data_IF_990377767011
#
_entry.id   IF_990377767011
#
_cell.length_a   1.000
_cell.length_b   1.000
_cell.length_c   1.000
_cell.angle_alpha   90.00
_cell.angle_beta   90.00
_cell.angle_gamma   90.00
#
_symmetry.space_group_name_H-M   'P 1'
#
loop_
_entity.id
_entity.type
_entity.pdbx_description
1 polymer ?
#
# COMPACT_ATOMS: atom_id res chain seq x y z
N UNK A 1 54.33 -23.65 -23.31
CA UNK A 1 53.19 -21.83 -22.60
C UNK A 1 52.27 -21.55 -23.39
N UNK A 2 52.20 -22.40 -24.90
CA UNK A 2 51.43 -21.90 -26.28
C UNK A 2 49.65 -22.44 -25.87
N UNK A 3 50.01 -23.26 -25.46
CA UNK A 3 48.52 -24.25 -24.82
C UNK A 3 47.48 -23.41 -24.17
N UNK A 4 48.06 -23.12 -23.25
CA UNK A 4 47.11 -21.84 -22.06
C UNK A 4 46.49 -20.74 -22.90
N UNK A 5 47.01 -20.44 -23.38
CA UNK A 5 46.88 -19.15 -23.82
C UNK A 5 45.64 -18.84 -25.26
N UNK A 6 45.78 -20.73 -25.86
CA UNK A 6 44.35 -20.60 -26.74
C UNK A 6 43.26 -21.16 -26.25
N UNK A 7 43.20 -21.64 -24.87
CA UNK A 7 41.98 -21.86 -24.02
C UNK A 7 41.74 -20.59 -23.38
N UNK A 8 42.44 -20.14 -23.03
CA UNK A 8 42.29 -18.55 -22.57
C UNK A 8 41.11 -17.69 -23.59
N UNK A 9 41.60 -17.66 -24.69
CA UNK A 9 40.59 -17.24 -25.59
C UNK A 9 39.53 -17.93 -26.18
N UNK A 10 39.53 -19.01 -26.19
CA UNK A 10 38.50 -20.02 -26.68
C UNK A 10 37.06 -19.89 -25.50
N UNK A 11 37.85 -19.60 -24.29
CA UNK A 11 36.60 -19.47 -22.95
C UNK A 11 36.20 -18.19 -22.96
N UNK A 12 37.09 -16.90 -23.16
CA UNK A 12 36.41 -15.37 -23.37
C UNK A 12 35.96 -15.35 -24.62
N UNK A 13 35.33 -16.03 -25.75
CA UNK A 13 34.72 -15.58 -26.96
C UNK A 13 33.38 -16.71 -26.69
N UNK A 14 33.49 -17.81 -25.76
CA UNK A 14 32.74 -18.73 -25.34
C UNK A 14 31.68 -17.48 -24.39
N UNK A 15 32.09 -16.54 -23.54
CA UNK A 15 31.73 -15.88 -22.79
C UNK A 15 30.82 -14.67 -23.16
N UNK A 16 31.88 -14.25 -24.34
CA UNK A 16 31.45 -12.69 -25.13
C UNK A 16 30.26 -13.20 -26.26
N UNK A 17 29.87 -14.09 -26.85
CA UNK A 17 29.10 -15.28 -27.27
C UNK A 17 27.81 -15.46 -26.66
N UNK A 18 28.06 -15.87 -24.98
CA UNK A 18 26.88 -15.89 -23.90
C UNK A 18 26.46 -14.67 -23.89
N UNK A 19 27.06 -14.00 -23.50
CA UNK A 19 26.59 -12.24 -22.94
C UNK A 19 25.55 -11.65 -24.67
N UNK A 20 26.26 -11.76 -25.55
CA UNK A 20 25.02 -11.18 -27.13
C UNK A 20 24.53 -12.38 -27.14
N UNK A 21 24.02 -13.11 -26.96
CA UNK A 21 22.88 -13.84 -26.66
C UNK A 21 21.88 -13.44 -25.76
N UNK A 22 22.29 -13.28 -24.61
CA UNK A 22 21.41 -12.88 -23.37
C UNK A 22 20.84 -11.68 -23.78
N UNK A 23 21.65 -10.64 -24.30
CA UNK A 23 21.69 -8.85 -24.53
C UNK A 23 19.97 -9.27 -25.73
N UNK A 24 20.48 -10.04 -26.67
CA UNK A 24 19.53 -10.20 -27.92
C UNK A 24 17.59 -11.15 -27.43
N UNK A 25 18.11 -11.85 -26.61
CA UNK A 25 17.15 -12.78 -25.89
C UNK A 25 16.05 -11.38 -25.15
N UNK A 26 16.86 -10.75 -24.78
CA UNK A 26 16.38 -9.40 -23.59
C UNK A 26 15.74 -8.54 -24.59
N UNK A 27 16.55 -8.01 -25.15
CA UNK A 27 15.97 -6.87 -26.27
C UNK A 27 14.78 -7.54 -26.73
N UNK A 28 14.85 -9.16 -27.50
CA UNK A 28 13.49 -9.13 -28.42
C UNK A 28 11.76 -9.78 -27.02
N UNK A 29 12.67 -10.20 -25.86
CA UNK A 29 11.63 -9.82 -25.17
C UNK A 29 10.82 -8.93 -24.49
N UNK A 30 11.84 -7.60 -24.45
CA UNK A 30 11.60 -6.13 -24.44
C UNK A 30 10.70 -5.88 -25.05
N UNK A 31 10.98 -6.08 -26.71
CA UNK A 31 10.14 -5.47 -28.19
C UNK A 31 9.05 -6.32 -28.05
N UNK A 32 8.73 -7.30 -27.78
CA UNK A 32 7.13 -8.56 -27.80
C UNK A 32 6.37 -7.83 -26.43
N UNK A 33 7.01 -7.29 -25.33
CA UNK A 33 5.97 -6.80 -24.09
C UNK A 33 5.98 -5.73 -24.55
N UNK A 34 6.26 -4.41 -24.95
CA UNK A 34 5.84 -3.17 -25.78
C UNK A 34 5.15 -3.33 -27.12
N UNK A 35 4.92 -3.81 -27.79
CA UNK A 35 3.79 -4.73 -28.20
C UNK A 35 2.65 -5.35 -27.66
N UNK A 36 2.66 -5.96 -26.81
CA UNK A 36 1.40 -6.55 -25.78
C UNK A 36 1.13 -5.14 -25.28
N UNK A 37 1.64 -4.26 -24.43
CA UNK A 37 1.21 -3.21 -24.05
C UNK A 37 0.62 -2.15 -25.14
N UNK A 38 1.22 -1.77 -26.12
CA UNK A 38 0.37 -1.13 -27.08
C UNK A 38 -0.77 -1.68 -27.51
N UNK A 39 -1.09 -3.17 -27.68
CA UNK A 39 -2.32 -3.92 -27.86
C UNK A 39 -2.93 -3.98 -26.85
N UNK A 40 -2.74 -3.71 -25.68
CA UNK A 40 -3.88 -3.40 -24.35
C UNK A 40 -4.70 -2.11 -24.14
N UNK A 41 -3.44 -1.33 -24.23
CA UNK A 41 -3.75 0.71 -24.92
C UNK A 41 -5.05 0.39 -25.32
N UNK A 42 -4.97 -0.55 -26.72
CA UNK A 42 -6.14 -0.21 -27.77
C UNK A 42 -7.11 -0.57 -27.21
N UNK A 43 -7.30 -2.02 -26.90
CA UNK A 43 -8.24 -2.84 -26.44
C UNK A 43 -9.26 -2.06 -25.35
N UNK A 44 -8.58 -1.42 -24.31
CA UNK A 44 -9.30 -1.08 -22.99
C UNK A 44 -9.48 0.92 -23.32
N UNK A 45 -9.16 0.96 -25.27
CA UNK A 45 -9.08 2.69 -25.46
C UNK A 45 -8.32 3.51 -24.41
N UNK A 46 -7.35 3.19 -23.72
CA UNK A 46 -6.77 4.11 -22.99
C UNK A 46 -6.49 5.44 -23.14
N UNK A 47 -6.01 6.09 -24.84
CA UNK A 47 -6.31 6.73 -24.96
C UNK A 47 -7.08 7.67 -25.34
N UNK A 48 -8.33 7.30 -24.87
CA UNK A 48 -9.61 8.23 -25.04
C UNK A 48 -10.54 8.30 -23.55
N UNK A 49 -9.21 7.94 -22.67
CA UNK A 49 -9.80 8.09 -21.38
C UNK A 49 -8.81 9.32 -20.49
N UNK A 50 -9.29 10.08 -20.13
CA UNK A 50 -9.10 11.39 -19.62
C UNK A 50 -9.76 12.14 -18.70
N UNK A 51 -9.00 12.76 -17.65
CA UNK A 51 -10.20 13.09 -16.88
C UNK A 51 -10.62 14.39 -17.40
N UNK A 52 -10.20 15.71 -18.17
CA UNK A 52 -10.87 16.23 -18.74
C UNK A 52 -12.00 16.30 -19.62
N UNK A 53 -12.11 15.05 -19.87
CA UNK A 53 -12.74 14.55 -21.17
C UNK A 53 -14.38 13.64 -20.32
N UNK A 54 -14.16 13.91 -19.67
CA UNK A 54 -15.24 13.10 -18.53
C UNK A 54 -15.95 13.69 -18.20
N UNK A 55 -17.62 14.04 -17.67
CA UNK A 55 -18.28 14.28 -16.33
C UNK A 55 -17.73 13.96 -14.97
N UNK A 56 -16.99 14.61 -14.03
CA UNK A 56 -17.01 13.94 -12.78
C UNK A 56 -18.42 13.48 -12.34
N UNK A 57 -18.52 12.54 -11.94
CA UNK A 57 -19.46 11.52 -11.68
C UNK A 57 -20.02 11.92 -9.77
N UNK A 58 -21.19 12.36 -9.33
CA UNK A 58 -21.36 13.05 -8.10
C UNK A 58 -21.43 11.69 -7.29
N UNK A 59 -21.96 10.43 -8.19
CA UNK A 59 -22.26 9.31 -6.89
C UNK A 59 -20.93 8.83 -6.36
N UNK A 60 -19.55 9.18 -6.01
CA UNK A 60 -18.25 9.17 -5.81
C UNK A 60 -18.51 10.03 -5.07
N UNK A 61 -19.22 10.93 -4.53
CA UNK A 61 -19.20 11.83 -3.10
C UNK A 61 -18.64 11.04 -1.72
N UNK A 62 -19.21 9.59 -2.03
CA UNK A 62 -18.87 9.35 -0.68
C UNK A 62 -19.22 7.83 -0.98
N UNK A 63 -18.52 6.65 -0.08
CA UNK A 63 -18.37 5.40 -0.35
C UNK A 63 -18.97 4.58 0.92
N UNK A 64 -20.14 3.74 0.73
CA UNK A 64 -20.65 3.34 1.89
C UNK A 64 -19.35 1.95 2.61
N UNK A 65 -19.68 2.19 3.99
CA UNK A 65 -18.21 1.38 4.73
C UNK A 65 -19.77 -0.07 4.87
N UNK A 66 -18.98 -1.03 5.26
CA UNK A 66 -19.95 -2.57 5.41
C UNK A 66 -20.27 -2.41 6.92
N UNK A 67 -19.37 -1.38 7.83
CA UNK A 67 -19.54 -2.03 9.23
C UNK A 67 -20.42 -1.68 9.52
N UNK A 68 -21.52 -0.80 8.85
CA UNK A 68 -23.27 -1.16 9.69
C UNK A 68 -24.08 -2.57 9.02
N UNK A 69 -23.68 -2.76 7.90
CA UNK A 69 -24.32 -3.93 7.13
C UNK A 69 -23.80 -5.68 7.91
N UNK A 70 -23.25 -5.72 9.39
CA UNK A 70 -22.97 -6.40 10.34
C UNK A 70 -24.42 -7.07 11.09
N UNK A 71 -25.43 -6.01 10.61
CA UNK A 71 -26.49 -6.37 11.59
C UNK A 71 -27.61 -6.44 11.07
N UNK A 72 -27.68 -5.96 9.42
CA UNK A 72 -28.75 -6.06 8.82
C UNK A 72 -29.15 -6.67 7.51
N UNK A 73 -28.21 -7.64 7.27
CA UNK A 73 -28.73 -8.97 6.00
C UNK A 73 -29.15 -9.81 6.70
N UNK A 74 -30.60 -9.99 6.67
CA UNK A 74 -30.99 -11.12 7.33
C UNK A 74 -30.68 -11.97 6.39
N UNK A 75 -29.74 -13.42 6.62
CA UNK A 75 -29.39 -14.08 5.17
C UNK A 75 -30.94 -14.69 4.61
N UNK A 76 -30.68 -14.23 3.36
CA UNK A 76 -31.40 -14.95 2.40
C UNK A 76 -30.53 -15.75 1.63
N UNK A 77 -31.09 -17.30 1.32
CA UNK A 77 -30.91 -18.13 0.46
C UNK A 77 -29.45 -18.15 -0.31
N UNK A 78 -28.87 -19.60 -0.52
CA UNK A 78 -27.34 -19.99 -0.73
C UNK A 78 -27.07 -19.63 -1.95
N UNK A 79 -26.60 -18.60 -2.33
CA UNK A 79 -25.80 -17.53 -3.25
C UNK A 79 -24.35 -18.35 -2.89
N UNK A 80 -23.29 -18.78 -4.10
CA UNK A 80 -22.40 -19.10 -4.07
C UNK A 80 -21.71 -17.80 -3.40
N UNK A 81 -20.99 -17.56 -2.52
CA UNK A 81 -19.82 -16.71 -2.27
C UNK A 81 -19.30 -16.10 -3.18
N UNK A 82 -19.47 -14.57 -3.79
CA UNK A 82 -18.23 -14.23 -4.67
C UNK A 82 -16.62 -13.66 -4.23
N UNK A 83 -16.13 -13.80 -4.77
CA UNK A 83 -14.42 -12.94 -4.77
C UNK A 83 -13.72 -14.54 -3.99
N UNK A 84 -14.28 -15.73 -3.48
CA UNK A 84 -13.73 -16.61 -3.30
C UNK A 84 -12.37 -17.70 -4.64
N UNK A 85 -11.89 -16.27 -5.14
CA UNK A 85 -10.50 -16.81 -6.01
C UNK A 85 -9.35 -16.94 -6.02
N UNK A 86 -8.22 -18.24 -6.39
CA UNK A 86 -7.31 -18.46 -5.86
C UNK A 86 -6.63 -17.96 -7.18
N UNK A 87 -5.21 -17.05 -7.12
CA UNK A 87 -4.28 -16.74 -8.06
C UNK A 87 -3.68 -17.87 -8.62
N UNK A 88 -3.11 -17.79 -9.26
CA UNK A 88 -1.94 -18.90 -9.86
C UNK A 88 -0.72 -18.25 -9.75
N UNK A 89 0.34 -18.70 -9.21
CA UNK A 89 1.42 -18.21 -9.04
C UNK A 89 2.04 -18.42 -10.23
N UNK A 90 2.80 -17.36 -10.85
CA UNK A 90 3.61 -17.04 -11.81
C UNK A 90 5.31 -17.50 -11.92
N UNK A 91 5.79 -18.30 -10.71
CA UNK A 91 6.94 -18.16 -10.24
C UNK A 91 7.50 -17.39 -9.23
N UNK A 92 7.89 -17.66 -7.96
CA UNK A 92 8.25 -16.51 -7.51
C UNK A 92 7.35 -14.94 -6.67
N UNK A 93 5.95 -15.19 -7.70
CA UNK A 93 5.04 -14.44 -7.43
C UNK A 93 4.07 -13.99 -6.65
N UNK A 94 4.25 -14.89 -5.52
CA UNK A 94 3.36 -15.02 -4.00
C UNK A 94 2.86 -13.86 -3.27
N UNK A 95 4.25 -12.73 -3.37
CA UNK A 95 4.05 -11.74 -2.74
C UNK A 95 3.11 -10.66 -3.48
N UNK A 96 2.96 -11.01 -4.98
CA UNK A 96 2.11 -10.07 -5.59
C UNK A 96 0.64 -10.54 -5.23
N UNK A 97 0.27 -11.72 -5.42
CA UNK A 97 -1.08 -13.07 -5.09
C UNK A 97 -1.20 -11.61 -3.61
N UNK A 98 -0.62 -12.67 -3.04
CA UNK A 98 -0.97 -12.09 -1.36
C UNK A 98 -1.50 -10.59 -1.35
N UNK A 99 -0.75 -9.47 -2.01
CA UNK A 99 -1.02 -7.99 -1.77
C UNK A 99 -2.28 -7.95 -2.61
N UNK A 100 -2.57 -8.64 -4.10
CA UNK A 100 -3.99 -8.76 -4.75
C UNK A 100 -4.67 -9.10 -3.87
N UNK A 101 -4.86 -10.21 -2.96
CA UNK A 101 -6.01 -10.76 -2.40
C UNK A 101 -6.21 -9.55 -1.03
N UNK A 102 -5.29 -9.02 -0.37
CA UNK A 102 -5.86 -8.00 0.40
C UNK A 102 -6.26 -6.96 -0.37
N UNK A 103 -6.11 -6.28 -1.04
CA UNK A 103 -7.05 -5.16 -1.82
C UNK A 103 -8.44 -5.70 -2.00
N UNK A 104 -7.75 -6.62 -2.68
CA UNK A 104 -9.56 -7.66 -3.48
C UNK A 104 -10.49 -7.72 -2.38
N UNK A 105 -10.45 -7.86 -1.23
CA UNK A 105 -11.38 -7.98 -0.18
C UNK A 105 -11.81 -6.12 0.65
N UNK A 106 -10.72 -5.47 0.36
CA UNK A 106 -11.06 -4.39 0.83
C UNK A 106 -12.49 -3.71 -0.15
N UNK A 107 -13.35 -3.43 0.48
CA UNK A 107 -14.73 -3.53 -0.12
C UNK A 107 -14.70 -2.16 -0.40
N UNK A 108 -14.87 -1.43 0.27
CA UNK A 108 -14.42 0.38 -0.58
C UNK A 108 -13.73 0.69 -1.80
N UNK A 109 -12.33 -0.54 -2.11
CA UNK A 109 -11.79 0.00 -3.18
C UNK A 109 -12.13 -0.98 -4.18
N UNK A 110 -12.09 -2.73 -3.86
CA UNK A 110 -13.24 -3.60 -5.14
C UNK A 110 -14.39 -2.52 -5.50
N UNK A 111 -15.07 -2.01 -4.49
CA UNK A 111 -16.67 -1.59 -5.23
C UNK A 111 -16.24 -0.99 -6.58
N UNK A 112 -15.37 0.54 -5.85
CA UNK A 112 -14.74 1.26 -6.67
C UNK A 112 -14.67 0.99 -8.74
N UNK A 113 -13.53 -0.14 -8.14
CA UNK A 113 -13.42 -0.85 -9.69
C UNK A 113 -14.27 -1.52 -10.37
N UNK A 114 -15.39 -2.04 -9.25
CA UNK A 114 -16.28 -2.61 -10.37
C UNK A 114 -17.29 -2.42 -10.54
N UNK A 115 -17.51 -1.12 -10.08
CA UNK A 115 -18.20 0.01 -10.44
C UNK A 115 -18.29 0.66 -11.69
N UNK A 116 -16.42 0.66 -12.01
CA UNK A 116 -16.18 1.30 -13.49
C UNK A 116 -15.55 2.65 -12.96
N UNK A 117 -15.70 3.23 -11.65
CA UNK A 117 -15.34 4.48 -11.36
C UNK A 117 -14.19 5.18 -11.82
N UNK A 118 -13.07 4.18 -11.85
CA UNK A 118 -11.56 4.62 -12.19
C UNK A 118 -11.38 5.08 -13.70
N UNK A 119 -12.56 4.62 -14.44
CA UNK A 119 -12.44 4.70 -15.98
C UNK A 119 -12.88 6.38 -16.23
N UNK A 120 -13.31 6.84 -14.89
CA UNK A 120 -13.96 8.58 -15.19
C UNK A 120 -12.47 9.37 -14.66
N UNK A 121 -11.49 8.59 -13.57
CA UNK A 121 -10.81 9.69 -13.11
C UNK A 121 -8.88 9.33 -13.43
N UNK A 122 -9.03 8.41 -14.79
CA UNK A 122 -7.77 8.16 -15.66
C UNK A 122 -6.90 9.32 -15.82
N UNK A 123 -6.33 10.22 -15.01
CA UNK A 123 -5.30 11.17 -15.79
C UNK A 123 -4.05 10.76 -16.58
N UNK A 124 -4.28 10.62 -17.73
CA UNK A 124 -3.10 10.44 -18.53
C UNK A 124 -2.41 11.82 -18.58
N UNK A 125 -2.13 12.81 -18.47
CA UNK A 125 -1.47 14.16 -18.56
C UNK A 125 -0.65 13.96 -16.86
N UNK A 126 -0.33 13.51 -16.17
CA UNK A 126 0.43 12.83 -15.10
C UNK A 126 1.51 12.21 -15.68
N UNK A 127 2.88 12.77 -15.88
CA UNK A 127 4.04 12.51 -16.09
C UNK A 127 4.42 11.62 -15.16
N UNK A 128 4.41 11.41 -13.84
CA UNK A 128 4.61 10.44 -13.20
C UNK A 128 3.47 9.20 -12.83
N UNK A 129 2.31 9.54 -13.82
CA UNK A 129 1.48 8.45 -13.61
C UNK A 129 2.03 7.47 -14.78
N UNK A 130 1.33 5.85 -15.10
CA UNK A 130 1.52 4.85 -15.74
C UNK A 130 0.45 5.47 -16.81
N UNK A 131 -0.42 6.22 -16.92
CA UNK A 131 -1.50 6.47 -18.16
C UNK A 131 -2.73 5.30 -18.25
N UNK A 132 -2.77 4.83 -16.91
CA UNK A 132 -3.78 4.40 -16.33
C UNK A 132 -3.76 2.72 -16.43
N UNK A 133 -2.35 2.41 -16.98
CA UNK A 133 -2.16 1.34 -17.48
C UNK A 133 -1.96 -0.22 -16.55
N UNK A 134 -1.81 0.44 -15.05
CA UNK A 134 -1.44 -0.48 -14.22
C UNK A 134 -2.84 -0.45 -13.39
N UNK A 135 -3.55 0.75 -13.18
CA UNK A 135 -5.04 0.64 -12.96
C UNK A 135 -5.90 0.08 -13.53
N UNK A 136 -5.92 -0.20 -14.78
CA UNK A 136 -7.20 -0.74 -15.82
C UNK A 136 -6.63 -2.25 -15.36
N UNK A 137 -5.74 -2.67 -15.55
CA UNK A 137 -5.01 -3.98 -15.27
C UNK A 137 -5.64 -4.39 -13.98
N UNK A 138 -5.02 -3.65 -12.75
CA UNK A 138 -5.57 -3.88 -11.62
C UNK A 138 -7.45 -4.28 -11.41
N UNK A 139 -8.26 -3.10 -12.26
CA UNK A 139 -9.63 -3.21 -12.32
C UNK A 139 -10.15 -4.50 -12.67
N UNK A 140 -9.20 -4.72 -14.33
CA UNK A 140 -9.61 -5.66 -14.68
C UNK A 140 -9.82 -7.32 -13.70
N UNK A 141 -8.73 -7.51 -13.18
CA UNK A 141 -7.96 -8.36 -12.64
C UNK A 141 -9.47 -8.58 -11.03
N UNK A 142 -9.40 -7.38 -10.68
CA UNK A 142 -10.88 -7.09 -9.19
C UNK A 142 -12.36 -7.98 -9.85
N UNK A 143 -12.39 -7.16 -11.27
CA UNK A 143 -13.88 -7.74 -11.84
C UNK A 143 -13.53 -9.08 -12.31
N UNK A 144 -12.69 -9.61 -12.86
CA UNK A 144 -12.24 -11.40 -13.15
C UNK A 144 -12.31 -11.82 -11.49
N UNK A 145 -12.23 -11.62 -10.44
CA UNK A 145 -12.27 -12.34 -9.03
C UNK A 145 -13.67 -12.32 -8.51
N UNK A 146 -13.97 -11.04 -8.95
CA UNK A 146 -15.54 -11.10 -7.95
C UNK A 146 -16.93 -10.51 -9.22
N UNK A 147 -16.80 -10.75 -10.01
CA UNK A 147 -17.88 -11.01 -11.20
C UNK A 147 -17.73 -12.81 -12.02
N UNK A 148 -16.36 -13.55 -11.37
CA UNK A 148 -17.00 -14.84 -12.04
C UNK A 148 -18.52 -15.76 -11.52
N UNK A 149 -18.53 -16.18 -13.04
CA UNK A 149 -19.95 -17.17 -12.99
C UNK A 149 -19.15 -18.33 -12.17
N UNK A 150 -19.58 -18.56 -10.99
CA UNK A 150 -18.78 -19.80 -10.14
C UNK A 150 -19.80 -20.88 -10.33
N UNK A 151 -21.46 -20.43 -10.80
CA UNK A 151 -22.10 -21.75 -11.60
C UNK A 151 -21.71 -22.50 -12.36
N UNK A 152 -21.70 -21.87 -13.49
CA UNK A 152 -20.97 -22.37 -14.70
C UNK A 152 -19.68 -22.99 -14.54
N UNK A 153 -19.04 -23.45 -13.78
CA UNK A 153 -17.81 -24.42 -13.13
C UNK A 153 -18.15 -25.56 -13.23
N UNK A 154 -17.77 -26.19 -14.48
CA UNK A 154 -18.20 -27.72 -14.76
C UNK A 154 -17.43 -28.46 -13.26
N UNK A 155 -16.46 -27.69 -13.05
CA UNK A 155 -15.27 -28.68 -11.87
C UNK A 155 -15.43 -28.17 -10.93
N UNK A 156 -15.60 -28.99 -9.93
CA UNK A 156 -15.59 -29.12 -8.39
C UNK A 156 -14.00 -28.88 -7.73
N UNK A 157 -14.28 -27.77 -7.56
CA UNK A 157 -12.70 -26.81 -7.33
C UNK A 157 -13.28 -25.57 -6.85
N UNK A 158 -11.59 -24.86 -6.07
CA UNK A 158 -12.05 -23.54 -6.27
C UNK A 158 -11.41 -22.96 -7.46
N UNK A 159 -12.09 -22.20 -8.34
CA UNK A 159 -12.21 -21.33 -8.96
C UNK A 159 -10.36 -20.88 -9.13
N UNK A 160 -10.00 -20.47 -10.14
CA UNK A 160 -8.65 -19.82 -10.50
C UNK A 160 -8.29 -19.18 -11.21
N UNK A 161 -7.97 -17.64 -10.82
CA UNK A 161 -7.60 -16.79 -12.37
C UNK A 161 -5.86 -17.01 -12.45
N UNK A 162 -5.67 -16.68 -13.57
CA UNK A 162 -4.25 -16.75 -13.94
C UNK A 162 -4.17 -15.01 -14.15
N UNK A 163 -2.77 -14.31 -13.33
CA UNK A 163 -2.83 -12.94 -13.10
C UNK A 163 -1.82 -12.33 -14.14
N UNK A 164 -2.44 -13.25 -15.57
CA UNK A 164 -0.97 -12.70 -16.92
C UNK A 164 -0.90 -11.65 -16.74
N UNK A 165 -2.42 -10.95 -17.75
CA UNK A 165 -2.16 -9.31 -18.25
C UNK A 165 -1.54 -8.52 -17.09
N UNK A 166 -1.98 -8.29 -15.83
CA UNK A 166 -1.64 -7.56 -14.67
C UNK A 166 -0.31 -7.87 -14.84
N UNK A 167 0.67 -9.08 -14.60
CA UNK A 167 1.92 -9.46 -14.44
C UNK A 167 2.87 -8.73 -15.43
N UNK A 168 2.44 -8.93 -16.45
CA UNK A 168 3.05 -8.37 -17.62
C UNK A 168 2.91 -6.71 -17.69
N UNK A 169 1.98 -6.33 -17.35
CA UNK A 169 1.84 -4.89 -16.78
C UNK A 169 2.75 -4.49 -16.56
N UNK A 170 2.25 -4.92 -14.98
CA UNK A 170 3.29 -4.52 -13.60
C UNK A 170 5.02 -4.65 -13.93
N UNK A 171 5.08 -5.69 -14.88
CA UNK A 171 6.53 -5.96 -15.37
C UNK A 171 7.10 -4.73 -16.19
N UNK A 172 6.27 -4.35 -17.09
CA UNK A 172 6.55 -3.31 -17.82
C UNK A 172 6.79 -1.99 -17.18
N UNK A 173 5.98 -1.39 -16.52
CA UNK A 173 5.66 -0.16 -15.78
C UNK A 173 6.85 -0.10 -14.59
N UNK A 174 7.14 -1.25 -13.80
CA UNK A 174 8.65 -1.58 -13.40
C UNK A 174 9.23 -2.58 -13.43
N UNK A 175 10.51 -2.54 -13.92
CA UNK A 175 11.33 -3.83 -14.40
C UNK A 175 11.87 -4.96 -12.83
N UNK A 176 11.66 -3.83 -11.71
CA UNK A 176 11.91 -5.04 -10.49
C UNK A 176 11.01 -6.01 -10.85
N UNK A 177 10.04 -5.64 -11.00
CA UNK A 177 9.03 -6.76 -10.76
C UNK A 177 8.84 -7.56 -11.93
N UNK A 178 9.47 -7.68 -13.03
CA UNK A 178 9.03 -8.20 -14.00
C UNK A 178 10.22 -9.71 -14.12
N UNK A 179 10.83 -9.88 -13.68
CA UNK A 179 11.39 -11.11 -13.47
C UNK A 179 11.00 -12.33 -12.43
N UNK A 180 11.34 -13.63 -12.40
CA UNK A 180 10.96 -14.54 -11.58
C UNK A 180 11.32 -14.57 -9.94
N UNK A 181 12.03 -13.25 -9.84
CA UNK A 181 12.79 -13.53 -8.30
C UNK A 181 11.64 -13.01 -7.29
N UNK A 182 11.97 -13.55 -5.88
CA UNK A 182 10.96 -12.69 -5.05
C UNK A 182 11.24 -11.70 -4.40
N UNK A 183 10.13 -11.08 -4.13
CA UNK A 183 10.56 -9.71 -3.56
C UNK A 183 9.76 -9.49 -2.67
N UNK A 184 9.84 -8.23 -1.77
CA UNK A 184 9.12 -7.73 -0.89
C UNK A 184 7.51 -7.43 -1.12
N UNK A 185 6.83 -8.15 -0.39
CA UNK A 185 5.09 -7.74 -0.34
C UNK A 185 4.94 -6.53 0.02
N UNK A 186 5.64 -5.79 0.88
CA UNK A 186 5.31 -4.66 1.65
C UNK A 186 5.82 -3.17 0.76
N UNK A 187 7.18 -3.94 0.01
CA UNK A 187 7.30 -2.69 -1.43
C UNK A 187 6.00 -3.04 -2.77
N UNK A 188 5.86 -4.20 -3.03
CA UNK A 188 5.15 -4.75 -4.02
C UNK A 188 3.87 -3.00 -4.20
N UNK A 189 3.02 -4.08 -2.47
CA UNK A 189 2.02 -3.56 -2.14
C UNK A 189 1.95 -2.07 -2.16
N UNK A 190 3.00 -1.19 -1.95
CA UNK A 190 3.38 -0.02 -1.89
C UNK A 190 3.45 1.18 -3.42
N UNK A 191 4.29 0.41 -3.89
CA UNK A 191 4.57 0.59 -5.32
C UNK A 191 3.18 0.26 -6.20
N UNK A 192 1.87 -0.61 -5.96
CA UNK A 192 0.57 -0.28 -6.47
C UNK A 192 0.02 0.36 -6.36
N UNK A 193 0.02 0.61 -4.73
CA UNK A 193 -0.99 1.55 -4.48
C UNK A 193 -0.18 3.56 -5.03
N UNK A 194 0.92 3.53 -5.32
CA UNK A 194 1.42 4.51 -5.76
C UNK A 194 1.29 4.47 -7.21
N UNK A 195 0.66 3.88 -8.05
CA UNK A 195 0.90 3.68 -9.21
C UNK A 195 -0.61 3.58 -9.42
N UNK A 196 -1.64 3.26 -8.48
CA UNK A 196 -3.35 3.78 -8.79
C UNK A 196 -3.08 5.20 -8.02
N UNK A 197 -2.12 5.54 -7.34
CA UNK A 197 -2.88 6.48 -6.51
C UNK A 197 -2.76 8.29 -7.86
N UNK A 198 -1.22 7.75 -8.85
CA UNK A 198 -0.78 8.65 -9.85
C UNK A 198 -2.01 8.54 -10.98
N UNK A 199 -2.56 7.09 -11.43
CA UNK A 199 -3.22 7.08 -12.48
C UNK A 199 -4.75 8.12 -12.21
N UNK A 200 -5.47 7.61 -11.23
CA UNK A 200 -5.94 8.46 -10.87
C UNK A 200 -6.12 9.87 -9.78
N UNK A 201 -4.96 10.64 -9.95
CA UNK A 201 -5.20 11.53 -9.43
C UNK A 201 -5.55 12.70 -10.20
N UNK A 202 -6.69 13.23 -9.44
CA UNK A 202 -7.72 14.28 -9.86
C UNK A 202 -7.22 15.61 -9.92
N UNK A 203 -5.60 16.17 -9.77
CA UNK A 203 -5.16 17.07 -9.64
C UNK A 203 -5.07 17.46 -11.30
N UNK A 204 -5.29 18.47 -12.32
CA UNK A 204 -4.64 18.33 -13.21
C UNK A 204 -3.67 19.22 -13.51
N UNK A 205 -2.91 19.07 -14.54
CA UNK A 205 -1.20 19.38 -14.76
C UNK A 205 -1.26 21.03 -15.70
N UNK A 206 -0.50 21.81 -15.67
CA UNK A 206 0.79 22.09 -14.50
C UNK A 206 0.42 22.02 -13.20
N UNK A 207 0.84 21.31 -12.34
CA UNK A 207 0.83 21.06 -10.86
C UNK A 207 1.53 22.54 -10.34
N UNK A 208 0.95 23.77 -9.59
CA UNK A 208 1.04 24.35 -9.18
C UNK A 208 2.45 23.96 -8.16
N UNK A 209 3.45 24.85 -8.10
CA UNK A 209 4.33 24.39 -6.69
C UNK A 209 4.27 24.93 -5.86
N UNK A 210 3.81 24.25 -4.97
CA UNK A 210 3.55 24.69 -3.31
C UNK A 210 4.78 24.32 -2.44
N UNK A 211 5.15 24.94 -1.90
CA UNK A 211 6.37 24.56 -1.08
C UNK A 211 6.26 23.91 0.01
N UNK A 212 7.12 22.64 0.58
CA UNK A 212 7.20 22.24 1.65
C UNK A 212 7.35 23.09 2.90
N UNK A 213 6.28 22.99 3.78
CA UNK A 213 6.22 24.13 5.03
C UNK A 213 6.64 23.08 6.19
N UNK A 214 7.88 24.59 6.58
CA UNK A 214 8.44 24.36 7.65
C UNK A 214 7.76 24.88 8.79
N UNK A 215 7.88 24.88 10.41
CA UNK A 215 7.32 25.80 11.06
C UNK A 215 8.39 25.68 12.10
N UNK A 216 8.34 26.94 12.55
CA UNK A 216 9.75 27.11 13.74
C UNK A 216 9.03 27.96 14.92
N UNK A 217 9.13 27.33 15.96
CA UNK A 217 9.62 27.78 17.39
C UNK A 217 8.00 27.29 18.16
N UNK A 218 8.12 27.93 19.36
CA UNK A 218 7.11 27.25 20.24
C UNK A 218 5.84 27.16 20.06
N UNK A 219 5.10 26.34 19.21
CA UNK A 219 3.63 26.47 18.75
C UNK A 219 2.86 25.56 19.42
N UNK A 220 1.81 26.44 20.44
CA UNK A 220 0.58 25.43 20.87
C UNK A 220 -0.54 24.99 20.25
N UNK A 221 -1.48 24.07 20.66
CA UNK A 221 -1.91 22.58 20.23
C UNK A 221 -2.81 23.54 18.54
N UNK A 222 -3.48 24.74 19.19
CA UNK A 222 -4.11 25.36 17.99
C UNK A 222 -3.41 25.83 16.75
N UNK A 223 -2.33 26.39 16.91
CA UNK A 223 -1.41 26.68 16.07
C UNK A 223 -1.18 25.84 15.07
N UNK A 224 -0.44 24.28 16.23
CA UNK A 224 -0.52 22.75 15.36
C UNK A 224 -1.44 22.47 14.51
N UNK A 225 -2.88 22.31 14.72
CA UNK A 225 -3.87 21.89 13.98
C UNK A 225 -4.12 23.13 13.03
N UNK A 226 -4.16 24.11 13.33
CA UNK A 226 -3.82 25.69 11.93
C UNK A 226 -3.25 25.64 11.05
N UNK A 227 -1.26 24.87 11.15
CA UNK A 227 -0.56 24.42 10.13
C UNK A 227 -0.62 23.04 9.56
N UNK A 228 -1.69 22.49 10.69
CA UNK A 228 -1.45 20.97 10.17
C UNK A 228 -2.46 20.56 8.76
N UNK A 229 -3.64 21.45 8.86
CA UNK A 229 -4.90 21.44 7.83
C UNK A 229 -3.92 22.51 7.17
N UNK A 230 -3.61 23.29 6.73
CA UNK A 230 -3.15 23.83 5.93
C UNK A 230 -1.83 23.43 5.04
N UNK A 231 -1.30 22.09 5.61
CA UNK A 231 -0.80 21.85 5.17
C UNK A 231 -0.95 20.68 4.45
N UNK A 232 -2.48 20.22 4.81
CA UNK A 232 -3.40 19.11 3.97
C UNK A 232 -3.75 19.76 3.23
N UNK A 233 -4.47 21.35 3.27
CA UNK A 233 -4.58 21.71 1.75
C UNK A 233 -3.87 22.08 0.64
N UNK A 234 -2.78 22.42 1.29
CA UNK A 234 -1.59 22.27 0.19
C UNK A 234 -0.92 20.84 0.10
N UNK A 235 -1.12 19.71 0.18
CA UNK A 235 -1.19 18.17 0.03
C UNK A 235 -2.22 17.96 -0.89
N UNK A 236 -3.56 18.46 -0.70
CA UNK A 236 -4.50 17.92 -1.43
C UNK A 236 -4.56 19.04 -2.83
N UNK A 237 -3.53 19.85 -3.18
CA UNK A 237 -3.60 20.80 -4.46
C UNK A 237 -2.73 19.85 -5.44
N UNK A 238 -1.72 19.30 -4.80
CA UNK A 238 -1.40 18.01 -5.46
C UNK A 238 -1.47 16.39 -5.84
N UNK A 239 -2.27 15.82 -4.76
CA UNK A 239 -2.63 14.78 -4.45
C UNK A 239 -4.00 14.66 -3.75
N UNK A 240 -5.11 13.82 -5.34
CA UNK A 240 -6.03 13.73 -4.90
C UNK A 240 -6.88 12.24 -5.49
N UNK A 241 -6.89 11.48 -4.88
CA UNK A 241 -7.46 10.03 -5.56
C UNK A 241 -7.98 9.56 -4.55
N UNK A 242 -8.78 7.78 -5.02
CA UNK A 242 -9.39 7.12 -3.85
C UNK A 242 -8.69 6.64 -2.72
N UNK A 243 -7.23 6.89 -3.44
CA UNK A 243 -5.87 6.26 -2.20
C UNK A 243 -5.78 7.13 -1.15
N UNK A 244 -5.68 8.33 -1.94
CA UNK A 244 -6.08 9.44 -0.61
C UNK A 244 -7.03 9.37 0.67
N UNK A 245 -8.77 9.39 0.15
CA UNK A 245 -9.48 9.59 0.54
C UNK A 245 -9.56 8.20 1.66
N UNK A 246 -8.90 6.77 1.23
CA UNK A 246 -8.84 5.52 1.68
C UNK A 246 -7.67 5.64 3.34
N UNK A 247 -6.84 5.61 2.30
CA UNK A 247 -5.07 5.38 3.68
C UNK A 247 -4.75 6.36 3.58
N UNK A 248 -4.96 7.22 3.02
CA UNK A 248 -3.95 8.55 3.62
C UNK A 248 -4.40 9.13 5.17
N UNK A 249 -3.24 9.55 5.61
CA UNK A 249 -3.45 10.21 7.11
C UNK A 249 -2.79 11.37 7.14
N UNK A 250 -1.85 11.72 8.24
CA UNK A 250 -0.80 12.66 8.39
C UNK A 250 0.34 12.54 9.35
N UNK A 251 0.83 12.80 9.71
CA UNK A 251 2.34 12.69 10.39
C UNK A 251 2.36 13.83 10.95
N UNK A 252 2.97 14.19 12.24
CA UNK A 252 3.84 15.51 12.55
C UNK A 252 5.27 14.97 13.05
N UNK A 253 5.98 15.11 12.25
CA UNK A 253 7.24 15.20 12.83
C UNK A 253 7.80 16.76 13.43
N UNK A 254 8.44 16.06 14.87
CA UNK A 254 8.89 17.32 15.71
C UNK A 254 10.50 16.81 15.83
N UNK A 255 11.39 18.45 15.75
CA UNK A 255 12.65 18.25 16.24
C UNK A 255 13.11 19.78 16.98
N UNK A 256 13.65 18.57 18.10
CA UNK A 256 13.99 19.89 18.99
C UNK A 256 15.41 19.70 18.55
N UNK A 257 16.14 21.40 19.30
CA UNK A 257 17.53 21.22 18.95
C UNK A 257 18.07 21.63 20.26
N UNK A 258 19.13 20.77 20.83
CA UNK A 258 19.31 20.52 22.03
C UNK A 258 20.61 21.90 22.46
N UNK A 259 20.88 22.38 21.36
CA UNK A 259 21.88 23.55 21.61
C UNK A 259 21.19 24.86 22.03
N UNK A 260 20.38 24.97 20.87
CA UNK A 260 19.09 26.63 21.05
C UNK A 260 18.17 26.61 21.55
N UNK A 261 17.37 25.13 21.69
CA UNK A 261 16.06 24.62 22.06
C UNK A 261 14.88 25.30 21.57
N UNK A 262 15.17 25.27 20.53
CA UNK A 262 14.20 25.81 19.07
C UNK A 262 13.71 24.53 18.28
N UNK A 263 12.25 24.24 18.75
CA UNK A 263 11.92 23.39 17.86
C UNK A 263 11.44 23.33 16.31
N UNK A 264 11.37 22.39 15.41
CA UNK A 264 10.66 22.82 14.05
C UNK A 264 9.93 21.29 13.79
N UNK A 265 8.60 22.08 13.27
CA UNK A 265 7.63 21.02 12.87
C UNK A 265 7.48 20.59 11.77
N UNK A 266 7.32 19.55 10.78
CA UNK A 266 6.72 19.32 9.56
C UNK A 266 5.73 18.14 9.89
N UNK A 267 4.50 18.76 8.75
CA UNK A 267 3.61 17.77 8.40
C UNK A 267 3.49 17.06 7.43
N UNK A 268 3.58 15.72 7.36
CA UNK A 268 3.70 14.63 5.98
C UNK A 268 2.28 14.04 5.79
N UNK A 269 2.15 13.51 4.43
CA UNK A 269 1.45 12.95 4.54
C UNK A 269 1.65 11.18 5.19
N UNK A 270 0.83 10.32 5.91
CA UNK A 270 0.56 9.09 6.47
C UNK A 270 0.04 8.13 5.12
N UNK A 271 0.92 6.97 4.84
CA UNK A 271 0.35 6.27 3.84
C UNK A 271 0.26 4.76 4.72
N UNK A 272 1.35 4.04 5.33
CA UNK A 272 1.24 2.86 6.05
C UNK A 272 2.01 3.60 7.51
N UNK A 273 2.41 2.43 8.68
CA UNK A 273 3.25 2.75 9.56
C UNK A 273 3.84 1.28 9.48
N UNK A 274 5.48 1.52 9.06
CA UNK A 274 6.40 0.87 8.92
C UNK A 274 6.91 0.72 10.51
N UNK A 275 6.23 -0.64 11.42
CA UNK A 275 6.50 -0.27 12.77
C UNK A 275 7.60 -1.48 13.18
N UNK A 276 8.54 -0.66 14.25
CA UNK A 276 9.53 -1.98 15.04
C UNK A 276 9.37 -2.94 15.69
N UNK A 277 9.91 -3.84 15.86
CA UNK A 277 9.20 -5.05 17.07
C UNK A 277 10.34 -4.99 18.24
N UNK A 278 10.17 -4.23 19.49
CA UNK A 278 10.25 -4.04 20.32
C UNK A 278 11.13 -5.41 21.14
N UNK A 279 12.06 -5.95 21.67
CA UNK A 279 12.69 -7.38 22.18
C UNK A 279 11.79 -7.16 23.52
N UNK A 280 10.53 -8.17 23.24
CA UNK A 280 9.91 -8.42 24.75
C UNK A 280 9.51 -10.03 24.11
N UNK A 281 9.27 -10.85 25.99
CA UNK A 281 8.39 -12.27 25.36
C UNK A 281 7.32 -12.02 24.63
N UNK A 282 6.29 -11.33 25.30
CA UNK A 282 4.63 -10.56 24.70
C UNK A 282 4.98 -9.67 23.62
N UNK A 283 4.57 -9.31 23.22
CA UNK A 283 4.85 -8.34 22.25
C UNK A 283 3.65 -7.98 21.66
N UNK A 284 3.20 -6.69 22.18
CA UNK A 284 1.43 -6.48 21.76
C UNK A 284 2.05 -5.56 20.39
N UNK A 285 1.13 -5.86 19.47
CA UNK A 285 1.26 -4.63 18.36
C UNK A 285 1.18 -2.92 18.84
N UNK A 286 -0.22 -2.50 20.10
CA UNK A 286 0.03 -1.44 20.22
C UNK A 286 1.51 -0.82 20.83
N UNK A 287 2.27 -1.81 21.62
CA UNK A 287 3.97 -1.44 21.95
C UNK A 287 4.06 -1.35 20.82
N UNK A 288 4.53 -1.94 19.53
CA UNK A 288 5.04 -1.82 18.31
C UNK A 288 5.03 -0.32 17.97
N UNK A 289 3.70 0.33 17.75
CA UNK A 289 3.17 1.77 17.61
C UNK A 289 3.10 2.53 18.81
N UNK A 290 3.54 2.74 20.22
CA UNK A 290 3.92 3.36 20.79
C UNK A 290 5.60 3.15 20.71
N UNK A 291 6.60 2.32 20.29
CA UNK A 291 7.58 2.60 20.20
C UNK A 291 8.08 3.35 18.83
N UNK A 292 7.12 2.55 17.72
CA UNK A 292 7.67 3.77 16.55
C UNK A 292 6.80 5.27 16.86
N UNK A 293 6.68 6.00 17.80
CA UNK A 293 5.99 7.15 18.07
C UNK A 293 6.66 8.23 18.97
N UNK A 294 7.64 6.74 20.20
CA UNK A 294 8.76 7.18 20.92
C UNK A 294 10.00 8.58 20.01
N UNK A 295 9.82 9.32 21.42
CA UNK A 295 10.86 9.95 20.83
C UNK A 295 12.09 9.36 21.20
N UNK A 296 13.56 10.10 20.17
CA UNK A 296 14.40 9.42 19.99
C UNK A 296 15.53 10.72 19.85
N UNK A 297 16.55 10.58 20.85
CA UNK A 297 17.64 11.36 20.75
C UNK A 297 18.48 11.04 19.55
N UNK A 298 18.97 11.96 18.43
CA UNK A 298 20.01 12.23 17.68
C UNK A 298 21.21 12.55 18.18
N UNK A 299 22.00 12.05 18.13
CA UNK A 299 23.47 12.24 19.21
C UNK A 299 24.74 11.15 18.16
N UNK A 300 25.62 11.42 18.13
CA UNK A 300 26.61 11.12 17.92
C UNK A 300 26.86 11.27 16.03
N UNK A 301 27.28 10.09 15.68
CA UNK A 301 27.20 9.70 14.30
C UNK A 301 25.92 10.23 13.60
N UNK A 302 24.50 10.31 14.16
CA UNK A 302 23.16 10.76 13.75
C UNK A 302 22.65 12.04 14.39
N UNK A 303 23.64 12.89 14.49
CA UNK A 303 23.38 14.36 14.85
C UNK A 303 22.80 14.54 14.00
N UNK A 304 21.68 15.93 13.59
CA UNK A 304 21.03 17.09 13.09
C UNK A 304 21.33 18.06 12.91
N UNK A 305 21.62 18.68 11.40
CA UNK A 305 22.14 19.98 11.32
C UNK A 305 20.92 21.20 11.43
N UNK A 306 21.88 21.80 12.27
CA UNK A 306 20.59 23.12 12.87
C UNK A 306 21.00 23.78 12.35
N UNK A 307 19.86 24.95 11.14
CA UNK A 307 20.42 26.21 10.70
C UNK A 307 20.20 27.14 11.22
N UNK A 308 19.27 27.04 12.21
CA UNK A 308 19.66 28.28 13.61
C UNK A 308 20.72 28.35 14.28
N UNK A 309 21.89 27.20 14.36
CA UNK A 309 22.96 27.33 14.81
C UNK A 309 24.18 26.94 13.92
N UNK A 310 23.62 26.87 12.70
CA UNK A 310 24.52 26.15 11.51
C UNK A 310 25.74 25.26 11.66
N UNK A 311 25.43 23.78 12.09
CA UNK A 311 26.26 23.09 12.82
C UNK A 311 25.56 22.09 13.00
N UNK A 312 26.13 21.02 12.94
CA UNK A 312 25.25 19.15 13.83
C UNK A 312 25.58 19.64 15.33
N UNK A 313 24.30 18.97 15.41
CA UNK A 313 23.86 19.47 17.21
C UNK A 313 23.40 18.15 17.63
N UNK A 314 22.91 17.65 18.79
CA UNK A 314 22.29 16.69 19.57
C UNK A 314 20.77 17.46 19.18
N UNK A 315 19.99 16.75 18.90
CA UNK A 315 18.47 16.64 19.02
C UNK A 315 17.49 15.57 19.02
N UNK A 316 15.74 15.79 19.57
CA UNK A 316 15.32 15.22 19.93
C UNK A 316 14.10 15.16 18.52
N UNK A 317 14.29 13.86 17.93
CA UNK A 317 13.21 13.57 17.07
C UNK A 317 11.84 13.04 17.42
N UNK A 318 10.99 13.37 17.14
CA UNK A 318 9.44 12.47 17.53
C UNK A 318 8.85 12.37 16.34
N UNK A 319 7.77 11.68 15.78
CA UNK A 319 6.77 11.08 15.11
C UNK A 319 5.86 11.39 15.62
N UNK A 320 4.23 11.77 15.67
CA UNK A 320 3.28 11.32 16.12
C UNK A 320 2.34 11.84 14.57
N UNK A 321 1.58 10.64 15.37
CA UNK A 321 0.06 10.01 14.34
C UNK A 321 -0.66 11.04 14.63
N UNK A 322 -0.59 12.55 13.66
CA UNK A 322 -1.91 13.51 13.81
C UNK A 322 -2.84 13.78 13.36
N UNK A 323 -3.31 12.71 12.13
CA UNK A 323 -4.56 12.00 11.78
C UNK A 323 -4.34 10.99 11.05
N UNK A 324 -5.12 10.21 11.52
CA UNK A 324 -5.01 8.76 11.11
C UNK A 324 -6.03 8.14 9.83
N UNK A 325 -5.54 7.59 9.42
CA UNK A 325 -6.64 6.69 7.88
C UNK A 325 -8.06 6.63 8.06
N UNK A 326 -9.01 6.32 7.36
CA UNK A 326 -9.95 5.43 7.06
C UNK A 326 -9.38 4.12 7.30
N UNK A 327 -8.19 3.29 5.95
CA UNK A 327 -7.76 2.36 5.98
C UNK A 327 -6.18 2.34 6.74
N UNK A 328 -6.01 1.85 7.68
CA UNK A 328 -4.73 1.92 8.17
C UNK A 328 -3.93 0.25 7.88
N UNK A 329 -2.61 0.43 7.34
CA UNK A 329 -1.25 -0.25 7.07
C UNK A 329 -0.44 -0.55 7.75
N UNK A 330 0.04 -1.42 8.61
CA UNK A 330 0.86 -1.62 9.23
C UNK A 330 1.77 -2.87 8.53
N UNK A 331 2.46 -2.20 8.45
CA UNK A 331 3.81 -3.20 8.00
C UNK A 331 4.91 -3.27 9.84
N UNK A 332 4.73 -4.75 9.77
CA UNK A 332 5.52 -5.34 10.58
C UNK A 332 7.19 -5.52 10.42
N UNK A 333 8.01 -4.06 11.13
CA UNK A 333 9.79 -4.12 10.43
C UNK A 333 10.24 -5.88 11.03
N UNK A 334 10.22 -7.11 9.90
CA UNK A 334 10.46 -8.39 11.10
C UNK A 334 11.75 -8.50 10.24
N UNK A 335 12.49 -7.94 9.07
CA UNK A 335 13.93 -8.13 8.47
C UNK A 335 14.33 -6.78 9.19
N UNK A 336 15.61 -7.74 10.22
CA UNK A 336 16.85 -6.60 10.47
C UNK A 336 18.29 -7.08 9.52
N UNK A 337 18.80 -6.17 9.29
CA UNK A 337 20.03 -6.24 8.95
C UNK A 337 21.26 -6.35 10.18
N UNK A 338 21.68 -7.71 9.94
CA UNK A 338 22.78 -7.75 11.07
C UNK A 338 24.23 -8.09 10.09
N UNK A 339 25.26 -7.87 10.93
CA UNK A 339 26.89 -7.98 10.64
C UNK A 339 26.77 -9.71 9.47
N UNK A 340 26.08 -10.85 9.50
CA UNK A 340 26.13 -11.70 8.64
C UNK A 340 24.90 -12.33 7.58
N UNK A 341 23.99 -10.57 7.05
CA UNK A 341 23.05 -10.43 6.87
C UNK A 341 21.50 -10.07 6.82
N UNK A 342 21.04 -10.58 6.32
CA UNK A 342 19.45 -10.41 6.83
C UNK A 342 18.99 -11.50 7.50
N UNK A 343 18.19 -11.27 8.63
CA UNK A 343 17.46 -12.00 9.94
C UNK A 343 16.01 -11.68 10.02
N UNK A 344 15.22 -12.60 9.93
CA UNK A 344 13.92 -12.38 10.18
C UNK A 344 13.76 -12.65 11.82
N UNK A 345 12.83 -11.61 12.22
CA UNK A 345 11.99 -11.81 13.28
C UNK A 345 10.91 -12.85 13.42
N UNK A 346 10.65 -13.86 13.74
CA UNK A 346 9.92 -14.77 14.37
C UNK A 346 8.66 -14.72 14.77
N UNK A 347 9.02 -13.76 16.20
CA UNK A 347 8.43 -13.04 17.38
C UNK A 347 6.88 -13.55 16.78
N UNK A 348 5.93 -13.96 17.70
CA UNK A 348 4.70 -13.98 17.32
C UNK A 348 4.00 -12.52 17.99
N UNK A 349 3.12 -10.96 17.19
CA UNK A 349 3.04 -10.07 17.57
C UNK A 349 1.16 -10.37 17.77
N UNK A 350 0.79 -10.21 18.62
CA UNK A 350 -0.80 -10.50 19.29
C UNK A 350 -1.07 -9.19 18.87
N UNK A 351 -1.85 -9.11 17.72
CA UNK A 351 -2.82 -7.84 17.36
C UNK A 351 -4.24 -8.30 17.12
N UNK A 352 -5.34 -7.22 17.74
CA UNK A 352 -6.84 -7.29 18.10
C UNK A 352 -7.42 -7.34 16.80
N UNK A 353 -8.35 -8.40 16.78
CA UNK A 353 -9.27 -8.84 15.64
C UNK A 353 -10.82 -7.67 15.06
N UNK A 354 -11.05 -7.01 16.62
CA UNK A 354 -12.11 -6.42 16.23
C UNK A 354 -12.18 -5.20 16.93
N UNK A 355 -10.77 -4.87 17.24
CA UNK A 355 -10.90 -3.29 18.62
C UNK A 355 -9.53 -3.06 18.53
N UNK A 356 -8.51 -2.56 17.81
CA UNK A 356 -7.77 -1.79 17.75
C UNK A 356 -7.86 -0.32 18.52
N UNK A 357 -7.34 0.04 19.49
CA UNK A 357 -7.81 1.80 20.16
C UNK A 357 -6.62 1.79 20.07
N UNK A 358 -6.66 2.80 18.79
CA UNK A 358 -5.02 3.81 18.97
C UNK A 358 -5.21 4.97 20.06
N UNK A 359 -5.90 5.38 20.68
CA UNK A 359 -6.09 6.74 21.15
C UNK A 359 -5.13 6.74 22.48
N UNK A 360 -4.19 5.73 22.69
CA UNK A 360 -3.16 6.19 23.70
C UNK A 360 -2.01 5.99 23.27
N UNK A 361 -1.87 6.01 21.73
CA UNK A 361 -0.44 6.82 20.67
C UNK A 361 -0.84 8.08 20.09
N UNK A 362 -1.91 8.16 20.45
CA UNK A 362 -2.46 10.12 19.58
C UNK A 362 -1.75 11.31 20.84
N UNK A 363 -1.12 12.33 20.45
CA UNK A 363 -1.25 13.32 21.14
C UNK A 363 -2.15 14.13 21.43
N UNK A 364 -3.32 13.54 20.73
CA UNK A 364 -4.86 14.22 20.91
C UNK A 364 -6.05 13.67 20.56
N UNK A 365 -6.87 14.11 20.91
CA UNK A 365 -8.11 13.82 20.29
C UNK A 365 -8.22 13.67 18.99
N UNK A 366 -9.15 12.89 18.26
CA UNK A 366 -9.38 12.63 16.60
C UNK A 366 -10.83 13.24 16.50
N UNK A 367 -11.14 13.39 15.41
CA UNK A 367 -12.37 13.64 14.92
C UNK A 367 -13.29 12.66 14.71
N UNK A 368 -12.58 11.82 14.84
CA UNK A 368 -13.40 10.52 14.86
C UNK A 368 -12.51 9.45 15.65
N UNK A 369 -12.96 8.27 16.78
CA UNK A 369 -12.62 7.51 17.28
C UNK A 369 -11.77 6.47 16.66
N UNK A 370 -10.60 6.62 16.87
CA UNK A 370 -9.30 5.91 16.40
C UNK A 370 -9.61 4.03 17.02
N UNK A 371 -10.58 3.50 16.69
CA UNK A 371 -11.00 2.10 16.49
C UNK A 371 -11.28 1.18 15.38
N UNK A 372 -10.52 0.51 15.24
CA UNK A 372 -10.32 -0.38 14.24
C UNK A 372 -10.37 -1.74 14.32
N UNK A 373 -11.33 -2.42 13.20
CA UNK A 373 -11.12 -3.61 12.88
C UNK A 373 -10.51 -4.34 11.62
N UNK A 374 -10.23 -5.38 11.81
CA UNK A 374 -8.80 -6.19 11.40
C UNK A 374 -9.52 -6.34 9.71
N UNK A 375 -9.05 -5.91 8.15
CA UNK A 375 -9.36 -6.63 7.69
C UNK A 375 -8.46 -7.81 6.81
N UNK A 376 -7.68 -8.33 6.85
CA UNK A 376 -6.81 -8.50 6.20
C UNK A 376 -5.19 -8.59 7.27
N UNK A 377 -4.83 -9.73 6.59
CA UNK A 377 -3.45 -9.79 7.10
C UNK A 377 -2.47 -10.77 5.76
N UNK A 378 -1.69 -10.24 5.32
CA UNK A 378 -0.72 -10.47 4.43
C UNK A 378 0.43 -11.16 5.54
N UNK A 379 0.63 -13.09 5.51
CA UNK A 379 1.91 -13.64 5.92
C UNK A 379 2.91 -13.90 5.24
N UNK A 380 4.12 -14.37 5.72
CA UNK A 380 5.28 -14.60 5.34
C UNK A 380 5.72 -15.53 6.23
N UNK A 381 6.43 -16.56 5.06
CA UNK A 381 7.27 -17.98 5.84
C UNK A 381 8.29 -17.99 5.48
N UNK A 382 9.23 -18.92 5.77
CA UNK A 382 10.84 -18.50 5.33
C UNK A 382 11.89 -17.45 5.44
N UNK A 383 13.12 -17.19 5.03
CA UNK A 383 14.21 -16.27 5.03
C UNK A 383 13.50 -15.20 4.18
N UNK A 384 14.36 -14.40 3.83
CA UNK A 384 14.16 -12.91 2.92
C UNK A 384 14.70 -13.10 1.63
N UNK A 385 15.34 -14.29 1.22
CA UNK A 385 15.45 -14.85 0.31
C UNK A 385 14.84 -15.66 -0.85
N UNK A 386 14.34 -16.87 0.04
CA UNK A 386 13.65 -17.87 0.07
C UNK A 386 12.52 -18.03 1.07
N UNK A 387 11.37 -17.27 0.91
CA UNK A 387 9.88 -17.11 1.34
C UNK A 387 8.94 -17.57 0.73
N UNK A 388 7.58 -17.69 1.54
CA UNK A 388 6.79 -17.44 0.81
C UNK A 388 5.55 -17.17 0.99
N UNK A 389 4.31 -15.99 0.74
CA UNK A 389 3.63 -15.25 0.96
C UNK A 389 1.93 -15.36 1.09
N UNK A 390 1.50 -15.47 1.76
CA UNK A 390 0.18 -16.01 1.59
C UNK A 390 -0.72 -14.72 2.18
N UNK A 391 -2.22 -15.10 2.33
CA UNK A 391 -3.12 -13.81 2.66
C UNK A 391 -4.61 -14.16 3.37
N UNK A 392 -4.89 -13.65 4.66
CA UNK A 392 -5.88 -13.92 5.51
C UNK A 392 -6.64 -12.77 5.38
N UNK A 393 -7.68 -13.01 4.83
CA UNK A 393 -8.91 -11.62 4.41
C UNK A 393 -10.45 -12.18 4.48
N UNK A 394 -11.15 -11.24 5.61
CA UNK A 394 -12.57 -11.13 5.84
C UNK A 394 -13.39 -10.57 4.26
N UNK A 395 -13.84 -11.28 4.16
CA UNK A 395 -14.80 -11.13 2.65
C UNK A 395 -16.09 -10.13 2.99
N UNK A 396 -15.69 -9.32 2.39
CA UNK A 396 -17.04 -8.55 1.64
C UNK A 396 -18.75 -8.53 1.56
N UNK A 397 -18.20 -10.37 1.65
CA UNK A 397 -19.99 -11.08 0.84
C UNK A 397 -20.61 -11.17 2.11
N UNK A 398 -19.86 -11.99 2.87
CA UNK A 398 -20.39 -13.12 4.15
C UNK A 398 -19.72 -12.45 5.59
N UNK A 399 -18.66 -11.54 5.68
CA UNK A 399 -18.27 -11.53 7.11
C UNK A 399 -17.38 -12.38 7.30
N UNK A 400 -16.93 -13.83 6.43
CA UNK A 400 -16.34 -14.91 7.13
C UNK A 400 -14.59 -14.61 6.71
N UNK A 401 -13.70 -14.79 7.57
CA UNK A 401 -12.09 -15.26 7.29
C UNK A 401 -11.78 -16.17 6.20
N UNK A 402 -11.32 -16.01 5.63
CA UNK A 402 -10.33 -17.36 4.15
C UNK A 402 -8.76 -17.11 4.39
N UNK A 403 -8.36 -17.98 4.18
CA UNK A 403 -7.40 -18.11 3.36
C UNK A 403 -7.09 -17.95 2.46
N UNK A 404 -5.98 -17.44 1.28
CA UNK A 404 -5.77 -16.99 0.18
C UNK A 404 -4.12 -17.62 0.35
N UNK A 405 -4.07 -18.77 -0.39
CA UNK A 405 -2.31 -19.39 -0.85
C UNK A 405 -2.73 -19.83 -2.30
N UNK A 406 -2.06 -18.54 -3.05
CA UNK A 406 -2.24 -18.71 -4.25
C UNK A 406 -3.49 -19.20 -5.04
N UNK A 407 -3.31 -20.55 -5.35
CA UNK A 407 -4.60 -21.38 -5.84
C UNK A 407 -5.64 -21.73 -5.10
N UNK A 408 -5.18 -21.39 -3.81
CA UNK A 408 -6.08 -22.66 -2.71
C UNK A 408 -6.49 -21.28 -2.06
N UNK A 409 -8.00 -20.97 -2.01
CA UNK A 409 -9.16 -20.74 -1.23
C UNK A 409 -9.96 -21.55 0.37
N UNK A 410 -9.30 -21.11 1.45
CA UNK A 410 -9.89 -22.06 2.35
C UNK A 410 -10.67 -21.40 3.08
N UNK A 411 -11.67 -21.40 3.87
CA UNK A 411 -12.72 -21.01 5.20
C UNK A 411 -11.82 -21.35 6.02
N UNK A 412 -11.52 -19.81 7.36
CA UNK A 412 -10.78 -20.32 7.91
C UNK A 412 -11.70 -19.77 9.42
N UNK A 413 -11.33 -19.44 10.68
CA UNK A 413 -12.01 -18.72 12.00
C UNK A 413 -10.91 -18.06 11.78
N UNK A 414 -10.64 -16.69 12.98
CA UNK A 414 -10.06 -15.63 13.16
C UNK A 414 -8.99 -16.14 13.96
N UNK A 415 -9.07 -17.22 14.63
CA UNK A 415 -7.93 -18.03 15.58
C UNK A 415 -6.89 -18.43 14.78
N UNK A 416 -7.39 -19.03 13.29
CA UNK A 416 -6.17 -19.71 12.24
C UNK A 416 -5.09 -19.02 11.92
N UNK A 417 -4.84 -17.78 12.51
CA UNK A 417 -4.51 -16.46 11.36
C UNK A 417 -3.10 -16.50 12.76
N UNK A 418 -1.89 -17.15 11.84
CA UNK A 418 -0.66 -17.21 12.57
C UNK A 418 0.15 -15.76 12.97
N UNK A 419 0.24 -15.62 14.08
CA UNK A 419 0.60 -14.23 14.58
C UNK A 419 2.04 -14.29 14.50
N UNK A 420 2.98 -14.89 14.37
CA UNK A 420 4.37 -15.06 13.65
C UNK A 420 4.86 -15.08 12.66
N UNK A 421 4.42 -15.50 11.61
CA UNK A 421 3.93 -14.97 10.36
C UNK A 421 3.34 -13.83 9.41
N UNK A 422 2.41 -13.02 10.27
CA UNK A 422 2.14 -12.03 10.55
C UNK A 422 3.23 -10.94 9.83
N UNK A 423 2.72 -9.95 8.73
CA UNK A 423 3.71 -9.36 8.13
C UNK A 423 3.50 -8.16 7.53
N UNK A 424 2.00 -7.65 7.46
CA UNK A 424 1.42 -6.57 6.81
C UNK A 424 -0.43 -6.76 7.33
N UNK A 425 -0.32 -5.80 8.20
CA UNK A 425 -1.89 -5.81 8.91
C UNK A 425 -2.62 -4.69 8.37
N UNK A 426 -3.58 -5.44 7.65
CA UNK A 426 -4.63 -4.17 7.10
C UNK A 426 -5.77 -3.97 7.86
N UNK A 427 -6.03 -2.45 8.45
CA UNK A 427 -7.38 -2.62 9.29
C UNK A 427 -8.27 -1.34 9.27
N UNK A 428 -9.37 -1.42 9.16
CA UNK A 428 -10.16 -0.45 9.12
C UNK A 428 -11.14 0.62 9.89
N UNK A 429 -11.63 1.65 9.79
CA UNK A 429 -12.02 1.96 11.03
C UNK A 429 -13.56 1.93 11.47
N UNK A 430 -13.67 1.37 12.23
CA UNK A 430 -15.49 0.53 12.46
C UNK A 430 -16.12 1.79 12.89
N UNK A 431 -15.87 3.24 13.65
CA UNK A 431 -16.58 4.50 13.82
C UNK A 431 -16.98 5.16 12.48
N UNK A 432 -16.92 4.85 11.39
CA UNK A 432 -17.21 5.96 10.67
C UNK A 432 -18.38 4.85 9.67
N UNK A 433 -19.75 5.34 9.09
CA UNK A 433 -20.56 4.73 8.22
C UNK A 433 -19.78 5.26 6.79
N UNK A 434 -19.43 6.09 6.65
CA UNK A 434 -18.95 6.41 5.04
C UNK A 434 -17.81 7.27 5.40
N UNK A 435 -17.42 6.95 3.84
CA UNK A 435 -15.89 7.35 3.59
C UNK A 435 -16.26 8.96 2.69
N UNK A 436 -15.94 10.10 3.00
CA UNK A 436 -15.94 11.40 1.78
C UNK A 436 -14.91 11.35 1.52
N UNK A 437 -14.95 11.84 -0.02
CA UNK A 437 -14.24 12.40 -0.65
C UNK A 437 -13.84 13.49 0.04
N UNK A 438 -12.53 13.71 0.23
CA UNK A 438 -11.33 14.75 0.30
C UNK A 438 -10.85 15.45 -0.85
N UNK A 439 -11.34 17.06 -0.90
CA UNK A 439 -11.53 18.02 -1.61
C UNK A 439 -10.97 19.22 -0.89
N UNK A 440 -10.35 20.26 -1.73
CA UNK A 440 -10.22 21.50 -0.95
C UNK A 440 -11.46 22.27 -0.80
N UNK A 441 -12.24 22.46 -1.74
CA UNK A 441 -13.76 22.69 -1.91
C UNK A 441 -14.72 22.34 -0.56
N UNK A 442 -14.65 21.23 0.10
CA UNK A 442 -15.17 20.73 1.44
C UNK A 442 -14.09 20.38 2.31
N UNK A 443 -13.66 21.43 3.24
CA UNK A 443 -12.27 21.16 3.92
C UNK A 443 -12.92 20.70 5.26
N UNK A 444 -14.32 20.62 5.26
CA UNK A 444 -15.01 19.92 6.67
C UNK A 444 -14.98 18.13 6.39
N UNK A 445 -14.91 17.86 4.72
CA UNK A 445 -14.60 16.26 4.96
C UNK A 445 -13.42 15.76 5.30
N UNK A 446 -12.33 16.96 5.63
CA UNK A 446 -10.87 16.30 5.82
C UNK A 446 -10.99 15.69 7.35
N UNK A 447 -9.75 14.92 7.85
CA UNK A 447 -9.69 14.30 8.99
C UNK A 447 -9.12 15.71 10.03
N UNK A 448 -9.17 16.61 9.56
CA UNK A 448 -8.94 17.80 10.34
C UNK A 448 -10.04 18.33 11.09
N UNK A 449 -9.65 19.16 12.60
CA UNK A 449 -10.80 19.51 12.96
C UNK A 449 -10.55 21.19 12.84
N UNK A 450 -11.54 21.66 12.03
CA UNK A 450 -11.16 23.01 11.23
C UNK A 450 -12.10 23.86 12.30
N UNK A 451 -12.16 24.56 13.10
CA UNK A 451 -12.76 25.50 13.99
C UNK A 451 -12.88 27.06 13.47
#
# INVERSE_FOLDING_TARGET
MASSKKQKKKLSNQLSKKKTIRTNIRKTKCDQLAQYVKKFQNQFKLNQLDLDKQEIIPSYQSIPTSYQLKGKKKFQKKEAVKGLVGLKNLGNKCYMNASIQLLSNLQPLSDYFIEDFQLTEINRKNPISTQGLATVAFANLIKSIWQMDIQKLTVKGTPIIIPEEFNKIIGYCNKSFSDNTQQDAQEFLMYLLDMIHEDLNRVTFPIKSVQLREYLGDCNQRELEKQAAETWGDYLQRSKSIIVDLMQGQFKNSLKCLSCDKYTYKFEPLMYLSVPIPESDECQLIECIKEYVKEEQLTNGNQWFCENCNKLVDAIKKIDLWKLPTILIIHLKRFKFIENGIKKIEQAINFPFESLNLSQCLPKLQKEKPIYELLGVICHTGTSDRGHYYTYARSKENFNWYLFNDRQVKQVNFNEIPQEDAYLLMYGKSTIPLIKRQTISFPENWPHVIK
#
